data_IF_559549578547
#
_entry.id   IF_559549578547
#
_cell.length_a   1.000
_cell.length_b   1.000
_cell.length_c   1.000
_cell.angle_alpha   90.00
_cell.angle_beta   90.00
_cell.angle_gamma   90.00
#
_symmetry.space_group_name_H-M   'P 1'
#
loop_
_entity.id
_entity.type
_entity.pdbx_description
1 polymer ?
#
# COMPACT_ATOMS: atom_id res chain seq x y z
N UNK A 1 8.61 21.31 -4.83
CA UNK A 1 8.43 22.39 -4.06
C UNK A 1 9.34 23.08 -3.34
N UNK A 2 9.89 24.29 -4.34
CA UNK A 2 11.15 25.16 -3.87
C UNK A 2 10.46 26.04 -2.74
N UNK A 3 11.24 26.63 -2.03
CA UNK A 3 11.03 28.21 -1.19
C UNK A 3 10.70 29.52 -2.38
N UNK A 4 9.71 29.91 -1.71
CA UNK A 4 9.48 31.15 -2.70
C UNK A 4 9.23 32.27 -1.82
N UNK A 5 9.98 33.31 -1.84
CA UNK A 5 9.90 34.44 -1.04
C UNK A 5 10.02 34.57 0.55
N UNK A 6 9.59 34.51 1.47
CA UNK A 6 9.29 34.37 2.76
C UNK A 6 8.30 32.79 3.68
N UNK A 7 7.74 32.41 2.46
CA UNK A 7 6.94 31.29 2.91
C UNK A 7 7.60 30.32 2.96
N UNK A 8 7.66 29.80 4.65
CA UNK A 8 8.26 28.32 5.08
C UNK A 8 7.16 27.08 5.48
N UNK A 9 5.84 27.75 5.14
CA UNK A 9 4.91 26.02 5.56
C UNK A 9 3.96 26.07 4.45
N UNK A 10 3.75 25.40 3.52
CA UNK A 10 2.51 25.28 3.20
C UNK A 10 1.57 24.05 2.91
N UNK A 11 0.28 23.90 2.51
CA UNK A 11 -0.60 23.06 3.00
C UNK A 11 -1.36 22.54 1.52
N UNK A 12 -0.36 20.84 0.89
CA UNK A 12 -0.94 20.14 -0.08
C UNK A 12 -2.33 19.69 0.25
N UNK A 13 -3.09 19.82 -0.48
CA UNK A 13 -4.46 19.71 -0.48
C UNK A 13 -4.75 18.54 -1.48
N UNK A 14 -4.04 17.86 -2.43
CA UNK A 14 -4.51 16.94 -3.78
C UNK A 14 -2.95 17.23 -4.65
N UNK A 15 -3.26 15.92 -5.33
CA UNK A 15 -2.01 15.50 -6.45
C UNK A 15 -2.76 15.62 -7.88
N UNK A 16 -2.09 16.78 -9.09
CA UNK A 16 -2.66 16.17 -10.45
C UNK A 16 -2.63 15.29 -10.76
N UNK A 17 -1.41 14.15 -10.25
CA UNK A 17 -0.70 13.16 -11.70
C UNK A 17 -1.94 11.97 -11.85
N UNK A 18 -2.01 11.18 -12.73
CA UNK A 18 -2.65 10.59 -13.17
C UNK A 18 -2.13 9.65 -14.37
N UNK A 19 -2.61 8.41 -13.96
CA UNK A 19 -2.58 7.18 -14.99
C UNK A 19 -2.85 7.04 -15.73
N UNK A 20 -2.69 7.26 -17.05
CA UNK A 20 -3.82 6.61 -18.17
C UNK A 20 -3.47 5.37 -19.39
N UNK A 21 -4.17 4.18 -19.05
CA UNK A 21 -3.72 2.59 -19.25
C UNK A 21 -4.97 2.87 -20.50
N UNK A 22 -4.18 1.67 -21.90
CA UNK A 22 -4.95 1.60 -23.09
C UNK A 22 -6.30 1.19 -22.34
N UNK A 23 -7.33 1.19 -23.21
CA UNK A 23 -8.58 0.55 -23.08
C UNK A 23 -8.98 -1.03 -22.73
N UNK A 24 -8.11 -1.56 -22.91
CA UNK A 24 -8.30 -3.41 -23.00
C UNK A 24 -7.44 -3.87 -21.98
N UNK A 25 -6.68 -2.99 -21.10
CA UNK A 25 -6.47 -3.00 -19.86
C UNK A 25 -7.29 -3.79 -18.62
N UNK A 26 -6.85 -5.03 -17.80
CA UNK A 26 -7.39 -5.25 -16.91
C UNK A 26 -6.65 -4.94 -15.76
N UNK A 27 -7.47 -5.44 -14.32
CA UNK A 27 -6.73 -4.71 -13.12
C UNK A 27 -6.46 -6.20 -12.20
N UNK A 28 -5.59 -5.90 -11.32
CA UNK A 28 -5.94 -6.62 -10.26
C UNK A 28 -5.51 -5.90 -8.84
N UNK A 29 -6.80 -5.58 -8.58
CA UNK A 29 -6.25 -4.45 -7.38
C UNK A 29 -7.29 -4.48 -6.20
N UNK A 30 -6.63 -3.89 -4.87
CA UNK A 30 -7.41 -3.95 -3.59
C UNK A 30 -8.25 -3.14 -3.56
N UNK A 31 -9.43 -2.52 -3.59
CA UNK A 31 -10.48 -1.55 -2.37
C UNK A 31 -9.76 -0.69 -1.82
N UNK A 32 -10.13 0.18 -1.68
CA UNK A 32 -10.03 1.13 -0.39
C UNK A 32 -11.00 1.23 0.30
N UNK A 33 -11.28 0.73 1.26
CA UNK A 33 -11.92 0.77 2.65
C UNK A 33 -12.45 2.06 2.83
N UNK A 34 -13.98 2.36 3.45
CA UNK A 34 -14.92 2.98 3.49
C UNK A 34 -14.02 3.37 5.23
N UNK A 35 -13.75 5.23 5.27
CA UNK A 35 -13.41 5.42 6.40
C UNK A 35 -13.51 4.65 8.09
N UNK A 36 -13.34 4.48 8.80
CA UNK A 36 -14.55 3.46 10.27
C UNK A 36 -15.16 2.91 10.10
N UNK A 37 -15.28 2.26 9.12
CA UNK A 37 -16.30 1.31 8.81
C UNK A 37 -15.92 -0.26 9.35
N UNK A 38 -16.91 -0.73 10.30
CA UNK A 38 -17.16 -1.96 11.29
C UNK A 38 -15.35 -1.90 12.03
N UNK A 39 -14.82 -3.37 11.86
CA UNK A 39 -13.54 -3.83 12.42
C UNK A 39 -12.47 -3.06 11.47
N UNK A 40 -12.64 -2.70 10.20
CA UNK A 40 -11.85 -2.08 9.03
C UNK A 40 -11.43 -0.79 9.71
N UNK A 41 -11.81 -0.06 10.83
CA UNK A 41 -12.02 1.15 11.28
C UNK A 41 -10.63 1.84 11.09
N UNK A 42 -9.11 1.12 11.17
CA UNK A 42 -7.80 1.50 11.32
C UNK A 42 -7.25 1.17 10.35
N UNK A 43 -7.86 0.07 9.29
CA UNK A 43 -7.47 -0.35 7.84
C UNK A 43 -7.62 0.15 6.55
N UNK A 44 -6.71 0.63 5.54
CA UNK A 44 -7.14 1.24 4.35
C UNK A 44 -8.00 0.02 3.50
N UNK A 45 -7.47 -0.70 3.70
CA UNK A 45 -8.08 -2.06 2.99
C UNK A 45 -8.15 -3.34 3.40
N UNK A 46 -8.28 -4.18 2.67
CA UNK A 46 -8.45 -5.83 3.35
C UNK A 46 -7.95 -6.59 2.73
N UNK A 47 -6.95 -7.49 2.71
CA UNK A 47 -6.55 -8.33 1.43
C UNK A 47 -6.68 -9.18 0.87
N UNK A 48 -7.93 -9.57 1.25
CA UNK A 48 -9.23 -10.64 1.26
C UNK A 48 -10.19 -10.15 0.10
N UNK A 49 -10.16 -8.75 -0.27
CA UNK A 49 -11.27 -8.09 -1.33
C UNK A 49 -10.35 -8.28 -2.34
N UNK A 50 -9.09 -8.31 -3.03
CA UNK A 50 -8.71 -8.25 -4.17
C UNK A 50 -9.28 -8.88 -4.63
N UNK A 51 -9.89 -7.94 -6.18
CA UNK A 51 -10.56 -8.27 -7.36
C UNK A 51 -9.15 -8.68 -8.20
N UNK A 52 -9.62 -9.84 -9.14
CA UNK A 52 -8.75 -10.22 -10.13
C UNK A 52 -9.25 -9.81 -11.51
N UNK A 53 -8.53 -9.38 -12.05
CA UNK A 53 -8.30 -9.56 -13.79
C UNK A 53 -10.24 -8.53 -14.55
N UNK A 54 -10.31 -7.62 -13.50
CA UNK A 54 -11.51 -7.34 -13.62
C UNK A 54 -11.35 -5.82 -15.03
N UNK A 55 -12.26 -5.45 -15.65
CA UNK A 55 -12.02 -4.23 -16.37
C UNK A 55 -11.60 -3.09 -15.55
N UNK A 56 -10.99 -2.13 -16.33
CA UNK A 56 -10.85 -0.80 -15.42
C UNK A 56 -12.07 0.20 -14.86
N UNK A 57 -13.33 -0.20 -16.15
CA UNK A 57 -14.22 0.34 -15.79
C UNK A 57 -15.10 -0.19 -14.38
N UNK A 58 -14.73 -1.14 -14.26
CA UNK A 58 -15.40 -1.50 -12.98
C UNK A 58 -15.06 -0.41 -12.34
N UNK A 59 -15.65 -0.11 -11.34
CA UNK A 59 -15.79 0.87 -9.91
C UNK A 59 -14.81 -0.14 -8.79
N UNK A 60 -14.13 0.42 -7.53
CA UNK A 60 -14.11 0.15 -6.85
C UNK A 60 -15.00 -0.94 -5.68
N UNK A 61 -14.84 -1.49 -4.89
CA UNK A 61 -16.19 -2.20 -4.35
C UNK A 61 -16.90 -1.17 -3.23
N UNK A 62 -16.37 -0.17 -2.89
CA UNK A 62 -16.55 1.08 -1.60
C UNK A 62 -16.82 2.20 -2.35
N UNK A 63 -16.52 2.48 -3.78
CA UNK A 63 -16.24 3.70 -4.44
C UNK A 63 -15.28 4.68 -4.14
N UNK A 64 -14.13 4.25 -3.05
CA UNK A 64 -12.99 4.83 -2.29
C UNK A 64 -11.42 4.86 -3.41
N UNK A 65 -11.66 3.93 -4.64
CA UNK A 65 -10.42 3.85 -5.30
C UNK A 65 -9.63 2.55 -4.53
N UNK A 66 -8.32 2.31 -4.88
CA UNK A 66 -7.54 1.18 -4.51
C UNK A 66 -6.09 1.49 -3.75
N UNK A 67 -5.93 0.72 -2.36
CA UNK A 67 -4.47 0.38 -2.19
C UNK A 67 -3.70 0.15 -2.78
N UNK A 68 -2.14 1.30 -2.91
CA UNK A 68 -1.09 0.75 -3.46
C UNK A 68 -0.29 -0.69 -2.36
N UNK A 69 0.27 -1.50 -3.42
CA UNK A 69 0.33 -1.54 -4.97
C UNK A 69 -0.58 -1.95 -5.82
N UNK A 70 -0.87 -1.32 -7.46
CA UNK A 70 -1.63 -1.49 -7.92
C UNK A 70 -1.17 -1.97 -9.48
N UNK A 71 -2.14 -3.53 -9.20
CA UNK A 71 -1.43 -4.04 -10.72
C UNK A 71 -1.95 -3.82 -11.90
N UNK A 72 -1.53 -4.00 -12.93
CA UNK A 72 -2.31 -3.75 -14.05
C UNK A 72 -1.97 -4.89 -15.37
N UNK A 73 -2.76 -5.51 -16.60
CA UNK A 73 -2.19 -6.41 -17.48
C UNK A 73 -2.91 -5.37 -18.60
N UNK A 74 -1.73 -4.97 -19.72
CA UNK A 74 -2.37 -4.60 -20.45
C UNK A 74 -2.24 -5.22 -22.01
N UNK A 75 -3.59 -5.97 -21.84
CA UNK A 75 -4.04 -6.58 -22.77
C UNK A 75 -3.03 -7.76 -23.06
N UNK A 76 -2.11 -8.32 -24.58
CA UNK A 76 -1.52 -9.01 -24.65
C UNK A 76 0.24 -8.80 -24.39
N UNK A 77 0.13 -7.20 -24.19
CA UNK A 77 1.30 -6.58 -24.17
C UNK A 77 2.04 -6.62 -23.52
N UNK A 78 2.07 -6.91 -21.67
CA UNK A 78 2.35 -6.67 -21.14
C UNK A 78 1.66 -6.32 -19.50
N UNK A 79 2.67 -6.10 -18.45
CA UNK A 79 2.20 -5.48 -17.25
C UNK A 79 2.68 -4.29 -16.78
N UNK A 80 1.75 -3.78 -16.10
CA UNK A 80 2.35 -2.47 -15.11
C UNK A 80 2.36 -2.42 -13.87
N UNK A 81 3.20 -2.01 -12.98
CA UNK A 81 2.69 -1.77 -11.52
C UNK A 81 3.09 -0.44 -11.26
N UNK A 82 1.69 -0.13 -10.18
CA UNK A 82 1.66 1.43 -10.17
C UNK A 82 1.72 1.00 -8.65
N UNK A 83 2.84 2.31 -8.64
CA UNK A 83 3.08 2.33 -6.28
C UNK A 83 3.66 3.46 -6.00
N UNK A 84 4.04 4.22 -4.95
CA UNK A 84 4.57 4.57 -4.03
C UNK A 84 6.03 4.28 -3.32
N UNK A 85 7.04 5.48 -3.09
CA UNK A 85 7.48 5.06 -2.26
C UNK A 85 8.47 6.22 -1.68
N UNK A 86 8.75 6.54 -0.91
CA UNK A 86 9.85 7.66 0.15
C UNK A 86 8.57 8.14 0.65
N UNK A 87 7.73 7.54 1.17
CA UNK A 87 6.48 7.69 2.16
C UNK A 87 7.39 7.49 3.55
N UNK A 88 7.00 9.07 4.66
CA UNK A 88 7.40 9.79 5.33
C UNK A 88 6.26 10.35 6.12
N UNK A 89 6.19 10.09 7.12
CA UNK A 89 5.19 11.06 8.46
C UNK A 89 4.97 11.96 7.82
N UNK A 90 5.98 12.95 7.64
CA UNK A 90 5.63 14.62 6.80
C UNK A 90 4.82 14.93 5.56
N UNK A 91 4.04 13.48 5.21
CA UNK A 91 2.94 13.44 4.20
C UNK A 91 1.73 12.37 4.59
N UNK A 92 0.69 12.63 3.79
CA UNK A 92 -0.25 11.98 4.37
C UNK A 92 -0.19 10.51 3.13
N UNK A 93 -0.75 9.52 3.59
CA UNK A 93 -0.86 8.03 2.82
C UNK A 93 -2.01 8.70 1.59
N UNK A 94 -1.55 7.86 0.59
CA UNK A 94 -2.38 8.59 -0.71
C UNK A 94 -2.94 6.82 -1.49
N UNK A 95 -3.59 7.10 -2.13
CA UNK A 95 -3.71 6.08 -3.18
C UNK A 95 -4.37 5.89 -4.26
N UNK A 96 -4.78 5.03 -5.06
CA UNK A 96 -4.80 5.35 -6.65
C UNK A 96 -6.66 5.46 -6.19
N UNK A 97 -7.53 6.52 -7.32
CA UNK A 97 -9.06 6.76 -7.11
C UNK A 97 -9.56 5.83 -8.47
N UNK A 98 -10.75 5.40 -8.24
CA UNK A 98 -11.40 4.84 -9.22
C UNK A 98 -11.03 5.22 -10.95
N UNK A 99 -11.32 4.46 -11.50
CA UNK A 99 -11.25 5.06 -13.04
C UNK A 99 -12.15 6.58 -13.66
N UNK A 100 -11.49 6.94 -14.03
CA UNK A 100 -12.26 8.05 -15.09
C UNK A 100 -11.85 8.10 -16.19
N UNK A 101 -12.82 8.26 -17.23
CA UNK A 101 -12.64 8.39 -18.93
C UNK A 101 -11.98 9.02 -19.29
N UNK A 102 -11.94 10.59 -18.45
CA UNK A 102 -11.51 11.48 -18.75
C UNK A 102 -10.29 11.94 -18.15
N UNK A 103 -9.68 11.52 -17.26
CA UNK A 103 -8.21 11.71 -16.60
C UNK A 103 -7.73 9.98 -16.34
N UNK A 104 -8.34 9.29 -16.63
CA UNK A 104 -7.69 7.66 -15.99
C UNK A 104 -7.36 7.92 -14.34
N UNK A 105 -6.79 6.91 -13.77
CA UNK A 105 -6.42 6.50 -12.28
C UNK A 105 -5.93 8.41 -12.31
N UNK A 106 -5.98 8.49 -10.72
CA UNK A 106 -5.39 9.64 -9.63
C UNK A 106 -5.12 9.46 -9.00
N UNK A 107 -3.76 9.84 -8.01
CA UNK A 107 -3.53 10.00 -6.92
C UNK A 107 -4.52 10.41 -6.34
N UNK A 108 -5.04 10.14 -4.95
CA UNK A 108 -5.85 10.28 -3.74
C UNK A 108 -5.25 10.29 -2.67
N UNK A 109 -5.84 11.69 -1.83
CA UNK A 109 -5.31 12.07 -0.99
C UNK A 109 -6.39 11.07 0.48
N UNK A 110 -5.92 10.93 1.70
CA UNK A 110 -6.92 10.14 2.22
C UNK A 110 -8.43 10.98 2.48
N UNK A 111 -8.89 9.79 3.06
CA UNK A 111 -10.51 10.16 3.37
C UNK A 111 -10.87 11.48 4.28
N UNK A 112 -11.56 12.03 5.09
CA UNK A 112 -11.96 12.17 6.16
C UNK A 112 -12.89 11.23 7.38
N UNK A 113 -11.81 10.89 8.17
CA UNK A 113 -12.47 10.08 9.37
C UNK A 113 -11.03 8.86 9.36
N UNK A 114 -10.10 8.81 7.95
CA UNK A 114 -9.15 7.57 8.34
C UNK A 114 -8.33 8.04 9.51
N UNK A 115 -7.44 6.64 9.57
CA UNK A 115 -6.40 6.59 10.66
C UNK A 115 -7.62 7.07 12.14
N UNK A 116 -8.50 6.00 12.23
CA UNK A 116 -9.26 5.92 13.23
C UNK A 116 -9.93 6.91 13.69
N UNK A 117 -10.62 8.20 12.44
CA UNK A 117 -10.82 9.26 13.15
C UNK A 117 -9.83 10.50 13.33
N UNK A 118 -8.60 9.76 13.57
CA UNK A 118 -7.67 11.09 13.72
C UNK A 118 -6.87 11.49 12.45
N UNK A 119 -6.97 10.80 11.51
CA UNK A 119 -6.03 10.46 10.22
C UNK A 119 -6.47 12.77 9.09
N UNK A 120 -5.07 12.85 8.93
CA UNK A 120 -5.18 14.37 8.29
C UNK A 120 -5.64 13.98 6.39
N UNK A 121 -6.24 14.97 6.04
CA UNK A 121 -6.85 14.65 4.50
C UNK A 121 -5.79 15.94 3.69
N UNK A 122 -4.80 16.24 4.18
CA UNK A 122 -3.89 17.32 3.93
C UNK A 122 -2.30 17.20 4.43
N UNK A 123 -1.50 17.74 3.58
CA UNK A 123 -0.16 17.75 4.24
C UNK A 123 0.29 18.84 4.72
N UNK A 124 0.81 19.18 5.52
CA UNK A 124 1.20 20.19 5.87
C UNK A 124 2.67 20.17 5.91
N UNK A 125 3.63 21.11 5.13
CA UNK A 125 5.02 20.77 4.43
C UNK A 125 5.99 21.81 4.61
N UNK A 126 7.00 22.21 5.01
CA UNK A 126 7.95 23.14 5.58
C UNK A 126 8.93 22.64 4.10
N UNK A 127 8.95 24.12 3.42
CA UNK A 127 9.53 24.42 1.95
C UNK A 127 11.26 24.30 2.54
N UNK A 128 12.32 24.33 1.78
CA UNK A 128 11.78 23.02 0.55
C UNK A 128 11.37 21.78 0.66
N UNK A 129 11.04 21.62 0.11
CA UNK A 129 9.91 20.29 0.08
C UNK A 129 10.16 19.14 -1.16
N UNK A 130 10.05 17.77 -0.63
CA UNK A 130 9.67 16.90 -2.13
C UNK A 130 8.94 15.88 -1.50
N UNK A 131 7.84 15.76 -2.42
CA UNK A 131 6.63 14.78 -2.22
C UNK A 131 7.22 12.95 -2.11
N UNK A 132 6.54 12.05 -1.85
CA UNK A 132 7.07 10.78 -2.22
C UNK A 132 6.79 10.23 -3.33
N UNK A 133 7.53 9.51 -3.97
CA UNK A 133 7.65 8.89 -5.39
C UNK A 133 6.24 8.31 -5.89
N UNK A 134 6.42 8.68 -6.70
CA UNK A 134 5.13 7.61 -7.73
C UNK A 134 5.92 7.08 -8.76
N UNK A 135 6.04 5.72 -8.64
CA UNK A 135 6.22 4.64 -9.54
C UNK A 135 5.94 4.38 -9.99
N UNK A 136 6.06 3.91 -11.61
CA UNK A 136 5.48 2.75 -13.09
C UNK A 136 6.51 1.71 -12.72
N UNK A 137 6.43 0.48 -12.71
CA UNK A 137 7.75 -0.59 -13.37
C UNK A 137 6.54 -1.43 -14.51
N UNK A 138 7.14 -1.74 -15.63
CA UNK A 138 6.85 -2.06 -16.93
C UNK A 138 7.46 -3.40 -16.93
N UNK A 139 6.82 -4.26 -17.59
CA UNK A 139 7.71 -5.91 -17.91
C UNK A 139 6.17 -6.63 -19.01
N UNK A 140 6.95 -7.17 -19.69
CA UNK A 140 6.14 -7.86 -20.54
C UNK A 140 5.67 -9.41 -20.00
N UNK A 141 6.10 -9.40 -18.63
CA UNK A 141 6.14 -10.63 -17.81
C UNK A 141 5.90 -10.01 -16.41
N UNK A 142 5.34 -10.67 -15.50
CA UNK A 142 5.38 -10.39 -14.07
C UNK A 142 6.78 -10.29 -13.73
N UNK A 143 7.35 -11.65 -13.94
CA UNK A 143 9.31 -11.27 -13.51
C UNK A 143 9.74 -9.96 -13.05
N UNK A 144 9.79 -8.85 -13.94
CA UNK A 144 10.72 -7.61 -13.67
C UNK A 144 9.50 -6.56 -12.57
N UNK A 145 8.37 -6.79 -12.21
CA UNK A 145 7.45 -6.61 -11.78
C UNK A 145 8.09 -7.17 -10.17
N UNK A 146 8.00 -8.24 -9.97
CA UNK A 146 8.44 -9.09 -8.63
C UNK A 146 9.47 -9.12 -8.43
N UNK A 147 10.63 -8.98 -9.38
CA UNK A 147 12.27 -8.03 -8.93
C UNK A 147 12.22 -6.51 -9.16
N UNK A 148 11.02 -6.26 -9.05
CA UNK A 148 11.91 -4.23 -8.74
C UNK A 148 12.90 -4.10 -7.55
N UNK A 149 13.38 -3.36 -7.67
CA UNK A 149 14.22 -2.63 -6.45
C UNK A 149 13.64 -1.22 -6.42
N UNK A 150 13.05 -0.58 -7.43
CA UNK A 150 12.87 0.92 -7.31
C UNK A 150 12.37 1.59 -6.26
N UNK A 151 12.11 0.62 -5.45
CA UNK A 151 11.54 1.16 -3.75
C UNK A 151 12.90 1.94 -3.04
N UNK A 152 13.68 0.97 -3.22
CA UNK A 152 15.16 1.14 -2.92
C UNK A 152 16.13 2.57 -3.90
N UNK A 153 16.21 2.03 -4.76
CA UNK A 153 16.94 2.73 -5.81
C UNK A 153 16.98 4.27 -6.36
N UNK A 154 15.67 4.71 -5.56
CA UNK A 154 15.29 6.21 -5.66
C UNK A 154 15.12 6.84 -4.30
N UNK A 155 15.00 5.62 -3.00
CA UNK A 155 15.16 6.45 -1.73
C UNK A 155 16.39 6.09 -1.27
N UNK A 156 17.10 6.86 -0.12
CA UNK A 156 17.86 6.48 0.89
C UNK A 156 17.40 5.77 2.13
N UNK A 157 18.13 4.66 2.48
CA UNK A 157 17.63 4.35 3.45
C UNK A 157 17.52 4.89 4.81
N UNK A 158 16.51 5.06 5.77
CA UNK A 158 16.13 6.06 6.66
C UNK A 158 17.09 5.55 7.66
N UNK A 159 17.74 4.20 7.96
CA UNK A 159 18.77 3.84 8.97
C UNK A 159 19.37 2.13 8.59
N UNK A 160 20.40 1.86 8.64
CA UNK A 160 21.20 0.76 8.22
C UNK A 160 21.23 -0.24 9.57
N UNK A 161 20.62 -1.40 9.33
CA UNK A 161 20.33 -1.79 10.55
C UNK A 161 22.14 -3.06 10.66
N UNK A 162 22.47 -2.99 11.98
CA UNK A 162 24.06 -3.80 12.29
C UNK A 162 22.98 -4.84 12.64
N UNK A 163 22.50 -5.83 12.82
CA UNK A 163 21.97 -7.17 13.12
C UNK A 163 21.86 -7.32 11.68
N UNK A 164 22.58 -9.02 12.00
CA UNK A 164 21.72 -9.83 10.81
C UNK A 164 20.42 -10.71 10.81
N UNK A 165 19.68 -10.71 10.32
CA UNK A 165 18.08 -11.64 10.48
C UNK A 165 18.29 -12.82 10.04
N UNK A 166 18.14 -13.81 10.53
CA UNK A 166 18.11 -15.35 9.98
C UNK A 166 16.64 -15.57 9.33
N UNK A 167 16.56 -16.01 8.77
CA UNK A 167 14.92 -16.51 8.06
C UNK A 167 15.00 -17.82 8.41
N UNK A 168 13.78 -18.21 8.92
CA UNK A 168 13.22 -18.89 9.62
C UNK A 168 11.54 -19.14 9.21
N UNK A 169 11.13 -20.49 9.91
CA UNK A 169 9.76 -20.87 9.59
C UNK A 169 9.38 -21.09 11.13
N UNK A 170 7.89 -20.71 11.41
CA UNK A 170 7.44 -20.12 12.86
C UNK A 170 6.20 -20.86 12.64
N UNK A 171 5.67 -20.80 14.02
CA UNK A 171 4.24 -21.47 13.80
C UNK A 171 3.45 -19.73 14.27
N UNK A 172 2.06 -19.43 13.70
CA UNK A 172 1.31 -18.68 14.30
C UNK A 172 -0.44 -19.56 14.33
N UNK A 173 -0.27 -18.78 15.94
CA UNK A 173 -1.39 -19.33 16.34
C UNK A 173 -2.76 -18.69 15.78
N UNK A 174 -2.98 -17.37 15.45
CA UNK A 174 -3.84 -16.62 14.94
C UNK A 174 -4.47 -17.02 13.78
N UNK A 175 -3.93 -17.72 12.86
CA UNK A 175 -4.69 -18.32 11.59
C UNK A 175 -4.87 -19.54 12.22
N UNK A 176 -5.17 -20.38 13.01
CA UNK A 176 -5.72 -21.83 13.61
C UNK A 176 -6.84 -20.97 14.43
N UNK A 177 -6.35 -20.18 15.70
CA UNK A 177 -7.72 -20.18 16.72
C UNK A 177 -7.84 -18.67 16.79
N UNK A 178 -7.90 -17.56 16.03
CA UNK A 178 -7.84 -15.75 15.63
C UNK A 178 -7.99 -15.56 17.28
N UNK A 179 -8.09 -14.41 17.57
CA UNK A 179 -7.78 -13.46 18.79
C UNK A 179 -8.05 -14.21 19.99
N UNK A 180 -8.77 -15.49 19.92
CA UNK A 180 -9.22 -16.29 20.89
C UNK A 180 -7.92 -17.42 21.59
N UNK A 181 -6.90 -17.38 20.33
CA UNK A 181 -5.80 -18.32 20.79
C UNK A 181 -4.47 -17.35 21.33
N UNK A 182 -4.00 -16.13 21.35
CA UNK A 182 -3.67 -15.16 21.81
C UNK A 182 -3.18 -15.18 23.44
N UNK A 183 -3.16 -16.06 24.19
CA UNK A 183 -3.32 -16.44 25.60
C UNK A 183 -2.00 -17.24 26.30
N UNK A 184 -1.86 -17.29 27.07
CA UNK A 184 -0.70 -17.93 27.86
C UNK A 184 -0.28 -19.18 27.71
N UNK A 185 -1.46 -20.03 27.76
CA UNK A 185 -1.65 -21.50 27.72
C UNK A 185 -1.75 -22.28 26.36
N UNK A 186 -2.57 -21.30 25.20
CA UNK A 186 -2.38 -21.70 23.89
C UNK A 186 -0.79 -21.49 23.26
N UNK A 187 -0.28 -20.35 23.74
CA UNK A 187 1.08 -20.05 22.82
C UNK A 187 2.19 -21.29 23.42
N UNK A 188 2.00 -21.67 24.60
CA UNK A 188 3.06 -22.79 25.32
C UNK A 188 2.86 -23.67 24.50
N UNK A 189 1.42 -24.29 23.87
CA UNK A 189 1.28 -25.29 23.18
C UNK A 189 1.88 -25.07 21.63
N UNK A 190 2.20 -24.07 21.31
CA UNK A 190 2.77 -23.44 19.87
C UNK A 190 4.20 -23.43 20.00
N UNK A 191 4.89 -22.92 21.23
CA UNK A 191 6.21 -23.07 21.15
C UNK A 191 6.78 -24.59 21.52
N UNK A 192 6.07 -25.10 21.77
CA UNK A 192 6.24 -26.58 22.20
C UNK A 192 6.30 -27.44 20.56
N UNK A 193 5.19 -27.08 19.85
CA UNK A 193 5.17 -27.41 18.26
C UNK A 193 6.21 -27.11 17.44
N UNK A 194 6.92 -25.93 17.96
CA UNK A 194 7.75 -25.32 17.12
C UNK A 194 8.60 -25.82 17.37
N UNK A 195 9.14 -26.39 18.50
CA UNK A 195 10.66 -26.77 19.19
C UNK A 195 10.11 -28.60 18.34
N UNK A 196 9.16 -29.42 18.39
CA UNK A 196 9.09 -30.74 18.07
C UNK A 196 9.10 -30.65 16.24
N UNK A 197 8.89 -29.56 15.78
CA UNK A 197 8.79 -28.95 14.44
C UNK A 197 10.74 -28.90 13.79
N UNK A 198 10.99 -28.50 14.95
CA UNK A 198 12.37 -27.74 14.35
C UNK A 198 12.22 -26.33 14.15
N UNK A 199 10.99 -25.70 14.06
CA UNK A 199 10.97 -24.23 13.66
C UNK A 199 11.49 -22.90 14.84
N UNK A 200 12.29 -22.23 13.68
CA UNK A 200 12.97 -20.97 14.60
C UNK A 200 11.90 -20.20 15.21
N UNK A 201 10.58 -19.90 15.22
CA UNK A 201 10.03 -18.90 15.94
C UNK A 201 8.37 -19.64 16.07
N UNK A 202 7.86 -18.59 16.81
CA UNK A 202 6.62 -18.38 17.06
C UNK A 202 5.90 -17.15 17.03
N UNK A 203 4.67 -17.05 16.55
CA UNK A 203 4.13 -15.69 16.16
C UNK A 203 2.72 -16.00 17.05
#
# INVERSE_FOLDING_TARGET
FPQYGETRVMTITGEATSFRLPAQTTTFLCPQNKAMSGWMRTKPCYEEEYKLDMPMSEPSAFGEGYTFPCLFRIGGDGWALVSETGTCGNYVGCHLSDYNPDTGYTIAFPMPGESNGIGQTSAGVALPYSTPWRTITLGETLKPLVETTIAYDVVEPMYQTTRQYKPGRYTWSWLLWQDGGTNYDDQVKFIDMSERMGYEYVL
#
